data_IF_297508686707
#
_entry.id   IF_297508686707
#
_cell.length_a   1.000
_cell.length_b   1.000
_cell.length_c   1.000
_cell.angle_alpha   90.00
_cell.angle_beta   90.00
_cell.angle_gamma   90.00
#
_symmetry.space_group_name_H-M   'P 1'
#
loop_
_entity.id
_entity.type
_entity.pdbx_description
1 polymer ?
#
# COMPACT_ATOMS: atom_id res chain seq x y z
N UNK A 1 7.45 -14.33 13.13
CA UNK A 1 6.38 -13.30 13.12
C UNK A 1 7.43 -12.07 12.36
N UNK A 2 7.15 -11.65 10.83
CA UNK A 2 8.22 -10.63 10.71
C UNK A 2 6.77 -9.60 9.62
N UNK A 3 7.25 -8.29 10.15
CA UNK A 3 6.29 -7.47 9.53
C UNK A 3 7.06 -6.57 8.77
N UNK A 4 6.80 -6.19 7.54
CA UNK A 4 7.09 -4.75 6.69
C UNK A 4 6.23 -3.58 7.48
N UNK A 5 7.00 -2.73 7.95
CA UNK A 5 6.32 -0.96 7.19
C UNK A 5 6.95 -0.21 6.76
N UNK A 6 5.99 0.42 5.43
CA UNK A 6 6.28 1.65 4.63
C UNK A 6 5.45 2.43 4.93
N UNK A 7 6.21 4.00 4.63
CA UNK A 7 5.46 5.44 5.20
C UNK A 7 6.47 5.99 4.40
N UNK A 8 5.35 7.41 4.04
CA UNK A 8 5.97 8.58 3.65
C UNK A 8 6.29 8.96 1.96
N UNK A 9 6.82 7.89 2.09
CA UNK A 9 8.67 7.44 1.07
C UNK A 9 8.47 6.26 0.28
N UNK A 10 8.17 5.85 -0.90
CA UNK A 10 8.55 4.54 -2.27
C UNK A 10 9.51 4.10 -1.44
N UNK A 11 9.66 2.82 -1.41
CA UNK A 11 11.25 2.27 -1.12
C UNK A 11 11.28 1.86 -3.16
N UNK A 12 12.44 2.26 -3.46
CA UNK A 12 12.09 1.83 -5.23
C UNK A 12 12.60 0.13 -4.83
N UNK A 13 13.57 -0.19 -3.99
CA UNK A 13 13.86 -1.65 -4.01
C UNK A 13 12.38 -2.66 -3.74
N UNK A 14 11.50 -2.13 -3.39
CA UNK A 14 10.06 -2.76 -3.32
C UNK A 14 8.71 -2.30 -4.58
N UNK A 15 9.66 -1.70 -6.04
CA UNK A 15 8.94 -1.30 -6.53
C UNK A 15 10.07 -1.37 -8.20
N UNK A 16 11.00 -0.07 -8.45
CA UNK A 16 11.26 0.25 -9.29
C UNK A 16 12.44 -0.85 -9.70
N UNK A 17 12.54 -1.10 -8.45
CA UNK A 17 13.98 -2.06 -8.91
C UNK A 17 13.49 -3.53 -8.47
N UNK A 18 11.81 -3.96 -8.57
CA UNK A 18 11.82 -5.01 -7.72
C UNK A 18 11.87 -6.57 -8.26
N UNK A 19 12.50 -6.84 -7.24
CA UNK A 19 13.08 -8.97 -7.28
C UNK A 19 11.63 -9.54 -6.90
N UNK A 20 11.25 -10.36 -7.86
CA UNK A 20 10.45 -11.40 -7.27
C UNK A 20 11.04 -11.90 -6.16
N UNK A 21 9.95 -12.36 -5.38
CA UNK A 21 10.03 -13.34 -3.84
C UNK A 21 10.52 -11.93 -2.54
N UNK A 22 10.75 -10.73 -3.79
CA UNK A 22 11.18 -9.69 -2.02
C UNK A 22 10.48 -9.64 -1.30
N UNK A 23 9.16 -9.83 -1.38
CA UNK A 23 8.37 -9.25 -0.26
C UNK A 23 8.00 -11.20 0.60
N UNK A 24 8.26 -12.15 0.01
CA UNK A 24 8.66 -13.10 0.63
C UNK A 24 8.83 -13.08 1.99
N UNK A 25 8.20 -13.99 3.22
CA UNK A 25 8.76 -14.34 4.22
C UNK A 25 8.14 -13.18 5.26
N UNK A 26 7.30 -12.04 4.68
CA UNK A 26 6.75 -11.25 5.61
C UNK A 26 5.09 -12.29 6.07
N UNK A 27 4.99 -11.47 7.20
CA UNK A 27 3.53 -12.23 7.82
C UNK A 27 2.22 -11.21 7.81
N UNK A 28 2.69 -10.03 7.83
CA UNK A 28 1.77 -8.38 7.25
C UNK A 28 2.36 -7.57 7.17
N UNK A 29 2.49 -6.67 6.01
CA UNK A 29 2.73 -5.19 6.03
C UNK A 29 1.80 -4.34 6.18
N UNK A 30 2.48 -3.43 6.82
CA UNK A 30 1.65 -1.82 7.61
C UNK A 30 2.38 -1.13 6.16
N UNK A 31 1.15 0.07 5.44
CA UNK A 31 1.48 0.80 4.49
C UNK A 31 0.80 2.23 5.42
N UNK A 32 1.71 3.53 5.33
CA UNK A 32 0.75 4.57 5.66
C UNK A 32 1.42 5.73 5.29
N UNK A 33 0.89 6.89 5.50
CA UNK A 33 1.08 8.39 5.01
C UNK A 33 0.89 8.43 3.20
N UNK A 34 1.55 9.81 2.71
CA UNK A 34 0.75 10.39 1.38
C UNK A 34 1.47 8.96 0.36
N UNK A 35 1.83 8.02 0.60
CA UNK A 35 1.91 7.02 -0.45
C UNK A 35 0.97 6.77 -2.04
N UNK A 36 1.82 6.53 -2.96
CA UNK A 36 1.23 6.67 -4.20
C UNK A 36 0.36 5.48 -4.29
N UNK A 37 -0.85 5.87 -4.99
CA UNK A 37 -2.43 4.47 -5.29
C UNK A 37 -1.39 3.67 -6.38
N UNK A 38 -0.63 3.48 -6.99
CA UNK A 38 -0.05 2.56 -7.78
C UNK A 38 1.11 2.53 -7.15
N UNK A 39 1.80 2.94 -6.43
CA UNK A 39 2.87 1.96 -5.37
C UNK A 39 2.06 1.04 -4.69
N UNK A 40 1.41 1.12 -3.67
CA UNK A 40 0.15 0.70 -2.66
C UNK A 40 -0.19 -0.55 -3.65
N UNK A 41 -1.16 -0.46 -5.21
CA UNK A 41 -1.51 -1.27 -5.98
C UNK A 41 -0.64 -2.38 -6.23
N UNK A 42 0.66 -2.33 -6.45
CA UNK A 42 1.55 -3.24 -6.85
C UNK A 42 2.01 -3.96 -5.46
N UNK A 43 2.66 -2.97 -4.31
CA UNK A 43 2.97 -4.11 -3.31
C UNK A 43 1.63 -4.73 -2.50
N UNK A 44 0.45 -4.63 -3.22
CA UNK A 44 -0.68 -5.43 -2.75
C UNK A 44 -1.02 -6.29 -3.52
N UNK A 45 -0.37 -6.40 -4.60
CA UNK A 45 -0.37 -7.64 -5.81
C UNK A 45 0.69 -8.45 -5.79
N UNK A 46 2.07 -8.18 -5.70
CA UNK A 46 3.24 -8.99 -5.08
C UNK A 46 3.67 -9.84 -3.56
N UNK A 47 2.57 -8.81 -2.55
CA UNK A 47 2.27 -9.29 -1.43
C UNK A 47 1.74 -11.19 -1.05
N UNK A 48 2.21 -11.46 -0.52
CA UNK A 48 1.51 -13.16 -0.31
C UNK A 48 1.12 -13.10 1.09
N UNK A 49 1.17 -11.74 1.69
CA UNK A 49 0.34 -11.56 3.37
C UNK A 49 -0.43 -10.56 2.98
N UNK A 50 -1.54 -10.13 5.03
CA UNK A 50 -2.25 -9.21 4.02
C UNK A 50 -1.34 -7.66 4.09
N UNK A 51 -2.04 -6.58 3.58
CA UNK A 51 -1.75 -5.14 3.45
C UNK A 51 -2.48 -4.68 4.31
N UNK A 52 -1.78 -3.58 4.79
CA UNK A 52 -3.11 -2.81 5.41
C UNK A 52 -2.43 -1.29 5.38
N UNK A 53 -3.49 -0.53 4.75
CA UNK A 53 -2.88 0.66 4.77
C UNK A 53 -3.46 1.87 5.50
N UNK A 54 -2.79 2.38 6.23
CA UNK A 54 -4.06 4.17 6.50
C UNK A 54 -3.02 5.02 6.05
N UNK A 55 -4.67 5.99 5.32
CA UNK A 55 -4.10 7.12 4.56
C UNK A 55 -3.51 8.05 5.50
N UNK A 56 -2.19 8.94 4.70
CA UNK A 56 -2.16 10.03 5.41
C UNK A 56 -2.74 11.29 5.50
N UNK A 57 -2.75 11.97 6.38
CA UNK A 57 -3.37 13.41 6.09
C UNK A 57 -3.28 14.30 4.95
N UNK A 58 -3.84 13.74 3.79
CA UNK A 58 -3.78 14.62 2.50
C UNK A 58 -3.66 16.59 2.94
N UNK A 59 -3.26 17.20 2.39
CA UNK A 59 -3.76 18.68 1.97
C UNK A 59 -4.41 18.27 0.96
N UNK A 60 -6.09 18.76 1.34
CA UNK A 60 -7.01 18.61 0.69
C UNK A 60 -6.63 19.02 -0.64
N UNK A 61 -7.18 17.89 -2.02
CA UNK A 61 -7.00 18.84 -3.01
C UNK A 61 -9.07 19.56 -3.07
N UNK A 62 -8.60 21.02 -3.52
CA UNK A 62 -9.61 21.74 -3.70
C UNK A 62 -10.54 21.45 -5.28
N UNK A 63 -11.61 20.72 -4.62
CA UNK A 63 -12.77 20.26 -5.88
C UNK A 63 -12.79 20.20 -6.95
N UNK A 64 -12.70 18.65 -7.44
CA UNK A 64 -13.95 18.75 -7.97
C UNK A 64 -14.20 17.33 -9.12
N UNK A 65 -14.92 16.45 -9.54
CA UNK A 65 -15.43 15.08 -10.06
C UNK A 65 -14.87 13.90 -9.60
N UNK A 66 -15.11 12.88 -9.50
CA UNK A 66 -15.68 11.85 -10.03
C UNK A 66 -14.69 10.40 -10.15
N UNK A 67 -13.93 10.11 -8.86
CA UNK A 67 -12.95 9.60 -8.30
C UNK A 67 -13.86 8.68 -6.94
N UNK A 68 -13.80 7.52 -7.37
CA UNK A 68 -14.63 6.73 -6.09
C UNK A 68 -13.33 6.87 -4.99
N UNK A 69 -13.95 7.70 -4.27
CA UNK A 69 -13.29 7.50 -2.63
C UNK A 69 -12.72 6.53 -2.04
N UNK A 70 -11.73 6.15 -2.13
CA UNK A 70 -10.96 4.64 -1.02
C UNK A 70 -11.37 5.06 0.34
N UNK A 71 -12.57 4.85 0.66
CA UNK A 71 -12.97 5.01 2.43
C UNK A 71 -12.23 5.09 3.01
N UNK A 72 -11.98 5.83 3.98
CA UNK A 72 -11.24 6.03 4.74
C UNK A 72 -11.41 4.38 5.66
N UNK A 73 -10.90 4.19 6.37
CA UNK A 73 -10.39 2.44 6.70
C UNK A 73 -10.26 1.01 5.73
N UNK A 74 -10.23 1.41 4.21
CA UNK A 74 -9.65 0.51 3.83
C UNK A 74 -7.95 -0.20 4.67
N UNK A 75 -8.84 -1.37 5.20
CA UNK A 75 -7.67 -2.32 5.48
C UNK A 75 -8.36 -3.11 4.17
N UNK A 76 -6.78 -3.00 3.18
CA UNK A 76 -7.17 -3.49 1.31
C UNK A 76 -7.01 -5.60 1.96
N UNK A 77 -7.76 -6.10 2.53
CA UNK A 77 -8.34 -7.53 2.89
C UNK A 77 -8.46 -7.63 1.17
N UNK A 78 -7.40 -7.71 0.58
CA UNK A 78 -7.74 -8.17 -0.87
C UNK A 78 -7.77 -9.70 -0.70
N UNK A 79 -9.09 -10.60 -0.02
CA UNK A 79 -9.47 -11.76 0.28
C UNK A 79 -9.04 -12.43 -1.51
N UNK A 80 -8.22 -12.73 -1.87
CA UNK A 80 -7.81 -13.72 -3.06
C UNK A 80 -9.02 -14.50 -2.83
N UNK A 81 -10.02 -14.98 -3.66
CA UNK A 81 -10.54 -15.62 -4.41
C UNK A 81 -10.32 -16.79 -4.32
#
# INVERSE_FOLDING_TARGET
>A
MKILCISDQECPSLWDYYQPGRLKGYDLILACGDLNASYLSFVVTMASCPVLYVHGPSPEPSHSEGRREISQGAVFELLRG
#
